data_IF_086979531851
#
_entry.id   IF_086979531851
#
_cell.length_a   1.000
_cell.length_b   1.000
_cell.length_c   1.000
_cell.angle_alpha   90.00
_cell.angle_beta   90.00
_cell.angle_gamma   90.00
#
_symmetry.space_group_name_H-M   'P 1'
#
loop_
_entity.id
_entity.type
_entity.pdbx_description
1 polymer ?
#
# COMPACT_ATOMS: atom_id res chain seq x y z
N UNK A 1 41.57 -38.92 4.79
CA UNK A 1 40.52 -39.30 5.37
C UNK A 1 40.21 -37.54 5.86
N UNK A 2 39.28 -36.84 4.98
CA UNK A 2 38.62 -34.98 5.86
C UNK A 2 37.49 -35.27 5.12
N UNK A 3 36.88 -35.17 6.94
CA UNK A 3 35.25 -34.88 6.19
C UNK A 3 35.00 -33.59 6.48
N UNK A 4 34.37 -32.73 5.55
CA UNK A 4 34.10 -31.57 5.62
C UNK A 4 32.68 -31.48 6.11
N UNK A 5 32.60 -30.51 7.07
CA UNK A 5 31.47 -30.35 7.73
C UNK A 5 30.48 -29.34 7.53
N UNK A 6 29.74 -29.42 5.99
CA UNK A 6 28.95 -28.46 5.85
C UNK A 6 27.64 -28.13 6.60
N UNK A 7 27.61 -27.46 7.69
CA UNK A 7 26.51 -26.69 8.53
C UNK A 7 25.94 -25.35 8.56
N UNK A 8 24.68 -25.68 8.15
CA UNK A 8 23.95 -24.46 8.17
C UNK A 8 23.45 -23.07 8.68
N UNK A 9 22.50 -22.45 7.09
CA UNK A 9 22.96 -21.23 6.81
C UNK A 9 21.03 -21.11 6.22
N UNK A 10 20.09 -21.97 7.22
CA UNK A 10 18.87 -21.90 6.66
C UNK A 10 17.83 -21.78 7.97
N UNK A 11 18.39 -21.08 8.83
CA UNK A 11 17.25 -20.75 10.24
C UNK A 11 16.97 -19.49 10.38
N UNK A 12 17.76 -18.30 9.83
CA UNK A 12 17.34 -16.95 10.37
C UNK A 12 16.40 -16.61 8.93
N UNK A 13 16.23 -17.28 8.39
CA UNK A 13 14.90 -16.79 7.21
C UNK A 13 13.35 -16.40 7.96
N UNK A 14 13.39 -17.82 8.77
CA UNK A 14 12.21 -18.23 8.95
C UNK A 14 11.71 -17.31 9.93
N UNK A 15 12.15 -16.64 11.26
CA UNK A 15 11.69 -15.54 12.21
C UNK A 15 11.80 -14.22 11.79
N UNK A 16 12.46 -13.81 10.60
CA UNK A 16 12.04 -12.47 10.36
C UNK A 16 10.49 -12.13 9.54
N UNK A 17 10.11 -13.44 8.95
CA UNK A 17 8.95 -13.54 8.57
C UNK A 17 7.30 -13.45 9.42
N UNK A 18 7.97 -14.49 10.12
CA UNK A 18 6.79 -14.70 11.26
C UNK A 18 6.59 -13.18 12.73
N UNK A 19 7.82 -12.64 12.38
CA UNK A 19 7.40 -11.43 13.31
C UNK A 19 6.80 -10.20 12.54
N UNK A 20 7.24 -9.86 11.07
CA UNK A 20 6.37 -9.10 10.32
C UNK A 20 4.88 -9.37 10.08
N UNK A 21 4.56 -10.66 9.71
CA UNK A 21 2.77 -11.20 10.05
C UNK A 21 2.56 -10.98 11.54
N UNK A 22 3.19 -11.03 12.19
CA UNK A 22 2.31 -11.18 13.65
C UNK A 22 2.08 -9.51 14.12
N UNK A 23 3.17 -8.29 13.34
CA UNK A 23 3.01 -7.61 13.62
C UNK A 23 1.81 -6.80 12.63
N UNK A 24 1.39 -7.03 11.73
CA UNK A 24 0.08 -6.46 10.90
C UNK A 24 -1.07 -7.17 11.34
N UNK A 25 -0.99 -7.94 12.52
CA UNK A 25 -2.42 -8.66 12.96
C UNK A 25 -2.77 -7.46 13.92
N UNK A 26 -2.17 -6.72 14.26
CA UNK A 26 -2.29 -5.33 15.13
C UNK A 26 -3.25 -4.27 14.69
N UNK A 27 -4.03 -3.81 15.34
CA UNK A 27 -4.74 -3.19 14.56
C UNK A 27 -4.41 -0.99 14.54
N UNK A 28 -3.17 -0.57 15.38
CA UNK A 28 -2.30 -0.03 14.69
C UNK A 28 -1.55 0.09 13.99
N UNK A 29 -0.82 -0.97 13.81
CA UNK A 29 0.45 -1.26 12.45
C UNK A 29 -0.85 -1.55 11.51
N UNK A 30 -1.56 -1.79 11.61
CA UNK A 30 -2.97 -2.04 10.10
C UNK A 30 -3.00 -0.33 9.94
N UNK A 31 -3.25 0.14 10.87
CA UNK A 31 -3.74 1.51 10.48
C UNK A 31 -2.75 2.46 9.88
N UNK A 32 -1.86 2.36 10.67
CA UNK A 32 -0.49 2.97 10.41
C UNK A 32 -0.15 2.81 8.94
N UNK A 33 0.13 2.23 7.92
CA UNK A 33 0.69 1.72 7.20
C UNK A 33 -0.38 1.43 5.97
N UNK A 34 -1.89 1.20 5.93
CA UNK A 34 -3.02 1.79 5.65
C UNK A 34 -3.34 2.96 5.15
N UNK A 35 -2.81 3.87 5.91
CA UNK A 35 -3.47 5.35 6.19
C UNK A 35 -2.35 5.94 5.28
N UNK A 36 -0.96 5.62 5.66
CA UNK A 36 0.17 6.00 4.64
C UNK A 36 0.01 5.55 3.16
N UNK A 37 -0.38 4.38 3.08
CA UNK A 37 -0.89 4.01 1.88
C UNK A 37 -1.19 4.86 0.56
N UNK A 38 -2.84 5.18 1.58
CA UNK A 38 -4.15 5.81 0.61
C UNK A 38 -2.97 7.15 0.55
N UNK A 39 -2.28 7.75 1.61
CA UNK A 39 -1.99 9.27 1.23
C UNK A 39 -1.24 9.33 0.07
N UNK A 40 -0.53 8.14 0.22
CA UNK A 40 0.26 8.16 -1.10
C UNK A 40 -0.33 8.26 -2.08
N UNK A 41 -1.54 7.31 -2.16
CA UNK A 41 -1.91 7.06 -3.73
C UNK A 41 -2.48 8.63 -4.02
N UNK A 42 -3.66 8.88 -3.21
CA UNK A 42 -4.00 10.22 -3.49
C UNK A 42 -2.84 11.04 -4.47
N UNK A 43 -1.68 11.56 -3.81
CA UNK A 43 -0.88 12.67 -3.44
C UNK A 43 -0.47 12.29 -5.04
N UNK A 44 0.28 11.06 -5.02
CA UNK A 44 0.32 10.66 -6.44
C UNK A 44 -0.27 10.67 -7.72
N UNK A 45 -1.03 10.29 -7.56
CA UNK A 45 -2.43 10.47 -8.43
C UNK A 45 -2.99 11.50 -8.83
N UNK A 46 -3.25 12.42 -7.99
CA UNK A 46 -2.79 13.93 -8.40
C UNK A 46 -1.49 14.99 -8.90
N UNK A 47 -0.53 13.95 -8.98
CA UNK A 47 0.33 14.62 -9.62
C UNK A 47 0.28 13.81 -10.83
N UNK A 48 0.27 12.83 -10.79
CA UNK A 48 -0.43 11.78 -12.98
C UNK A 48 -1.80 13.09 -13.53
N UNK A 49 -2.50 13.18 -13.00
CA UNK A 49 -3.66 14.45 -13.28
C UNK A 49 -2.92 15.89 -14.34
N UNK A 50 -1.52 15.88 -13.31
CA UNK A 50 -1.14 17.29 -13.65
C UNK A 50 0.00 17.18 -14.51
N UNK A 51 1.05 16.17 -14.41
CA UNK A 51 2.17 15.92 -15.51
C UNK A 51 2.13 14.95 -16.87
N UNK A 52 1.05 13.69 -16.30
CA UNK A 52 0.86 12.72 -17.61
C UNK A 52 0.28 13.62 -18.59
N UNK A 53 -0.06 13.23 -19.90
CA UNK A 53 -0.35 13.54 -20.98
C UNK A 53 -1.12 12.32 -21.64
N UNK A 54 -0.92 11.43 -20.73
CA UNK A 54 -1.99 9.87 -20.99
C UNK A 54 -3.01 9.73 -20.44
N UNK A 55 -4.16 10.03 -21.54
CA UNK A 55 -5.76 10.03 -21.13
C UNK A 55 -5.73 8.33 -20.18
N UNK A 56 -5.02 7.19 -20.72
CA UNK A 56 -5.19 5.71 -19.88
C UNK A 56 -4.38 6.04 -18.23
N UNK A 57 -3.57 6.77 -17.98
CA UNK A 57 -2.90 7.23 -16.79
C UNK A 57 -3.59 8.23 -16.21
N UNK A 58 -4.63 9.06 -16.99
CA UNK A 58 -5.43 10.23 -15.73
C UNK A 58 -6.34 9.64 -15.78
N UNK A 59 -7.20 8.27 -16.46
CA UNK A 59 -8.50 8.12 -16.03
C UNK A 59 -8.10 7.39 -15.16
N UNK A 60 -7.11 6.84 -14.29
CA UNK A 60 -6.22 5.76 -13.75
C UNK A 60 -6.65 6.43 -12.50
N UNK A 61 -5.65 7.45 -12.40
CA UNK A 61 -5.82 8.59 -11.66
C UNK A 61 -6.55 9.51 -10.63
N UNK A 62 -7.94 9.52 -11.59
CA UNK A 62 -9.42 10.41 -11.36
C UNK A 62 -9.75 8.71 -10.38
N UNK A 63 -9.55 8.02 -11.14
CA UNK A 63 -9.99 6.42 -9.86
C UNK A 63 -9.67 6.43 -8.58
N UNK A 64 -8.45 6.59 -9.03
CA UNK A 64 -7.45 6.59 -7.23
C UNK A 64 -7.76 7.31 -6.38
N UNK A 65 -8.08 8.76 -7.02
CA UNK A 65 -8.34 10.26 -6.09
C UNK A 65 -9.62 9.47 -5.58
N UNK A 66 -10.34 10.08 -6.28
CA UNK A 66 -11.55 8.79 -5.91
C UNK A 66 -12.10 7.94 -4.66
N UNK A 67 -11.27 6.43 -5.32
CA UNK A 67 -11.84 5.20 -3.94
C UNK A 67 -10.97 5.73 -3.30
N UNK A 68 -9.60 6.48 -2.97
CA UNK A 68 -9.01 6.00 -1.73
C UNK A 68 -9.03 7.50 -0.96
N UNK A 69 -9.93 8.65 -1.34
CA UNK A 69 -10.89 9.88 -1.04
C UNK A 69 -11.71 9.03 -0.11
N UNK A 70 -12.38 8.29 -0.40
CA UNK A 70 -13.96 7.48 0.09
C UNK A 70 -13.40 6.09 1.38
N UNK A 71 -12.37 5.50 0.81
CA UNK A 71 -11.38 4.42 1.59
C UNK A 71 -10.55 5.30 2.93
N UNK A 72 -10.67 6.60 2.70
CA UNK A 72 -10.11 7.70 3.79
C UNK A 72 -11.25 7.91 5.05
N UNK A 73 -12.06 8.62 4.32
CA UNK A 73 -13.34 9.19 5.09
C UNK A 73 -13.89 7.63 6.00
N UNK A 74 -13.69 6.16 5.57
CA UNK A 74 -14.31 5.15 6.42
C UNK A 74 -13.21 4.79 7.34
N UNK A 75 -12.16 4.69 6.93
CA UNK A 75 -10.94 4.15 7.82
C UNK A 75 -10.97 5.59 9.09
N UNK A 76 -11.18 6.55 8.64
CA UNK A 76 -11.09 7.32 10.12
C UNK A 76 -11.83 6.96 10.83
N UNK A 77 -13.30 6.87 10.89
CA UNK A 77 -14.66 6.33 12.19
C UNK A 77 -13.85 4.85 12.74
N UNK A 78 -13.69 4.27 11.60
CA UNK A 78 -12.93 2.76 11.88
C UNK A 78 -12.00 2.98 13.03
N UNK A 79 -10.62 3.71 12.86
CA UNK A 79 -9.58 3.51 13.67
C UNK A 79 -10.06 4.37 14.68
N UNK A 80 -11.26 5.32 14.97
CA UNK A 80 -11.53 5.75 15.88
C UNK A 80 -12.57 4.88 16.94
N UNK A 81 -12.71 4.26 16.33
CA UNK A 81 -13.77 3.40 17.29
C UNK A 81 -13.06 1.82 17.65
N UNK A 82 -11.82 1.58 17.05
CA UNK A 82 -10.91 0.70 17.85
C UNK A 82 -10.05 1.32 18.99
N UNK A 83 -10.17 3.01 18.68
CA UNK A 83 -8.94 3.94 19.69
C UNK A 83 -7.54 3.01 19.01
N UNK A 84 -7.30 3.58 17.93
CA UNK A 84 -6.31 3.51 17.04
C UNK A 84 -6.04 5.15 16.62
N UNK A 85 -5.07 5.64 16.78
CA UNK A 85 -4.34 6.79 16.42
C UNK A 85 -3.56 6.62 14.59
N UNK A 86 -4.33 7.25 13.85
CA UNK A 86 -3.41 7.08 12.54
C UNK A 86 -2.66 8.60 11.98
N UNK A 87 -1.42 8.01 11.27
CA UNK A 87 -0.58 9.02 10.62
C UNK A 87 -1.31 10.36 9.95
N UNK A 88 -0.41 11.39 9.92
CA UNK A 88 -1.12 12.73 9.40
C UNK A 88 -0.35 13.44 8.06
N UNK A 89 0.84 12.62 8.04
CA UNK A 89 1.66 12.84 6.86
C UNK A 89 2.00 11.36 6.34
N UNK A 90 2.67 11.79 5.17
CA UNK A 90 3.66 10.18 4.75
C UNK A 90 4.98 10.19 5.71
N UNK A 91 5.46 8.54 5.33
CA UNK A 91 6.71 8.54 6.05
C UNK A 91 8.01 8.77 5.07
N UNK A 92 8.99 8.54 5.42
CA UNK A 92 9.91 9.25 5.15
C UNK A 92 10.01 8.29 3.70
N UNK A 93 10.15 6.91 3.39
CA UNK A 93 9.66 6.03 2.25
C UNK A 93 8.71 6.74 1.14
N UNK A 94 7.81 6.77 1.75
CA UNK A 94 6.17 7.18 0.94
C UNK A 94 6.82 8.75 0.28
N UNK A 95 6.95 9.57 1.31
CA UNK A 95 7.95 10.84 0.92
C UNK A 95 8.76 10.96 -0.11
N UNK A 96 9.75 9.95 -0.06
CA UNK A 96 11.13 9.66 -1.82
C UNK A 96 10.45 9.27 -2.40
N UNK A 97 9.15 8.68 -2.76
CA UNK A 97 8.64 7.96 -3.66
C UNK A 97 8.03 9.29 -4.23
N UNK A 98 7.08 10.43 -3.65
CA UNK A 98 6.14 11.26 -4.02
C UNK A 98 7.38 11.94 -4.43
N UNK A 99 8.63 12.42 -4.07
CA UNK A 99 9.40 13.55 -4.65
C UNK A 99 10.46 12.81 -5.79
N UNK A 100 10.75 12.04 -6.46
CA UNK A 100 10.81 11.34 -7.26
C UNK A 100 10.19 11.41 -8.53
N UNK A 101 8.93 11.07 -8.13
CA UNK A 101 7.75 11.39 -8.99
C UNK A 101 7.60 12.85 -9.07
N UNK A 102 7.72 13.64 -8.13
CA UNK A 102 7.62 15.02 -8.79
C UNK A 102 8.79 15.71 -9.42
N UNK A 103 10.07 14.87 -9.44
CA UNK A 103 11.43 15.54 -10.06
C UNK A 103 11.55 14.84 -11.73
N UNK A 104 10.05 13.47 -11.85
CA UNK A 104 10.42 13.01 -13.21
C UNK A 104 9.73 13.89 -14.20
N UNK A 105 10.64 14.09 -15.36
CA UNK A 105 10.38 14.29 -16.81
C UNK A 105 9.47 13.43 -17.19
N UNK A 106 8.79 14.40 -18.17
CA UNK A 106 7.36 14.10 -18.50
C UNK A 106 7.98 12.38 -19.62
N UNK A 107 8.78 12.91 -20.00
CA UNK A 107 8.87 11.22 -20.63
C UNK A 107 9.70 9.89 -19.96
N UNK A 108 9.56 9.92 -18.67
CA UNK A 108 9.72 8.83 -17.50
C UNK A 108 8.51 8.83 -16.44
N UNK A 109 8.15 9.90 -16.36
CA UNK A 109 6.71 10.43 -15.18
C UNK A 109 5.50 8.94 -15.39
N UNK A 110 4.94 8.97 -16.68
CA UNK A 110 3.92 7.66 -16.94
C UNK A 110 4.64 6.43 -16.65
N UNK A 111 5.95 5.65 -16.69
CA UNK A 111 6.42 4.42 -16.39
C UNK A 111 7.13 4.65 -14.61
N UNK A 112 7.04 5.69 -14.00
CA UNK A 112 7.78 5.59 -12.88
C UNK A 112 6.21 5.67 -12.18
N UNK A 113 5.25 6.03 -12.36
CA UNK A 113 3.93 6.45 -11.94
C UNK A 113 2.96 4.68 -11.59
N UNK A 114 3.38 4.66 -13.15
CA UNK A 114 2.57 2.99 -12.65
C UNK A 114 3.35 2.11 -12.20
N UNK A 115 4.65 2.09 -12.45
CA UNK A 115 5.74 1.06 -11.31
C UNK A 115 5.45 1.13 -9.76
N UNK A 116 5.23 2.40 -9.51
CA UNK A 116 4.89 2.35 -7.90
C UNK A 116 3.75 2.80 -7.74
N UNK A 117 2.32 2.40 -8.57
CA UNK A 117 1.35 2.35 -8.43
C UNK A 117 1.17 0.89 -8.10
N UNK A 118 1.66 -0.16 -8.98
CA UNK A 118 1.38 -1.35 -8.95
C UNK A 118 2.20 -1.90 -7.70
N UNK A 119 3.21 -1.75 -7.31
CA UNK A 119 4.34 -1.98 -5.93
C UNK A 119 3.26 -1.45 -5.14
N UNK A 120 3.01 -0.62 -4.72
CA UNK A 120 1.96 0.18 -3.41
C UNK A 120 0.93 -0.99 -3.57
N UNK A 121 0.02 -1.19 -4.54
CA UNK A 121 -1.16 -2.23 -4.56
C UNK A 121 -1.08 -3.43 -4.53
N UNK A 122 0.15 -3.61 -4.62
CA UNK A 122 0.64 -5.26 -4.17
C UNK A 122 0.68 -5.55 -2.93
N UNK A 123 1.41 -4.49 -2.32
CA UNK A 123 1.48 -4.07 -0.72
C UNK A 123 0.16 -3.77 -0.58
N UNK A 124 -0.44 -3.13 -0.73
CA UNK A 124 -1.73 -2.95 -0.05
C UNK A 124 -2.41 -4.26 -0.27
N UNK A 125 -2.64 -5.20 -1.23
CA UNK A 125 -3.37 -6.04 -1.17
C UNK A 125 -3.31 -7.29 -0.02
N UNK A 126 -1.71 -7.50 -0.52
CA UNK A 126 -1.39 -8.31 1.13
C UNK A 126 -1.28 -7.89 2.27
N UNK A 127 -1.30 -6.67 2.59
CA UNK A 127 -2.08 -6.38 3.99
C UNK A 127 -2.87 -6.11 4.57
N UNK A 128 -3.64 -5.93 3.74
CA UNK A 128 -5.38 -5.90 3.54
C UNK A 128 -5.55 -7.44 3.49
N UNK A 129 -5.43 -7.99 2.65
CA UNK A 129 -5.77 -9.89 2.84
C UNK A 129 -5.15 -10.43 4.03
N UNK A 130 -3.87 -10.06 4.63
CA UNK A 130 -3.67 -10.57 6.09
C UNK A 130 -4.51 -10.51 6.98
N UNK A 131 -4.68 -8.83 6.98
CA UNK A 131 -5.37 -8.27 7.89
C UNK A 131 -6.98 -8.59 8.43
N UNK A 132 -7.50 -8.42 6.87
CA UNK A 132 -8.75 -9.63 6.85
C UNK A 132 -9.02 -10.54 7.99
N UNK A 133 -8.02 -12.02 7.57
CA UNK A 133 -7.66 -13.24 7.78
C UNK A 133 -7.55 -12.61 8.70
N UNK A 134 -6.60 -12.40 9.50
CA UNK A 134 -5.76 -12.69 10.43
C UNK A 134 -5.60 -11.48 12.03
N UNK A 135 -6.50 -10.59 11.57
CA UNK A 135 -6.10 -9.49 12.24
C UNK A 135 -7.23 -9.14 13.58
N UNK A 136 -7.07 -8.11 14.58
CA UNK A 136 -7.92 -8.35 16.14
C UNK A 136 -9.33 -7.78 14.96
N UNK A 137 -10.28 -8.46 16.52
CA UNK A 137 -11.38 -8.21 16.09
C UNK A 137 -11.95 -6.78 16.08
N UNK A 138 -12.30 -6.04 15.19
CA UNK A 138 -12.88 -4.58 15.07
C UNK A 138 -13.70 -4.05 14.08
N UNK A 139 -13.79 -3.05 14.25
CA UNK A 139 -14.34 -2.07 12.88
C UNK A 139 -13.02 -2.16 11.70
N UNK A 140 -11.79 -1.64 12.13
CA UNK A 140 -10.67 -1.93 11.19
C UNK A 140 -10.90 -3.31 10.58
N UNK A 141 -11.01 -4.33 10.69
CA UNK A 141 -11.05 -5.45 10.77
C UNK A 141 -11.93 -5.70 9.38
N UNK A 142 -13.51 -5.08 10.16
CA UNK A 142 -14.57 -4.87 9.23
C UNK A 142 -14.32 -3.78 7.49
N UNK A 143 -13.53 -2.88 7.75
CA UNK A 143 -12.53 -1.93 6.59
C UNK A 143 -11.99 -2.38 6.08
N UNK A 144 -11.15 -3.83 6.44
CA UNK A 144 -9.98 -4.48 5.62
C UNK A 144 -10.84 -5.39 4.72
N UNK A 145 -11.92 -5.96 5.30
CA UNK A 145 -12.66 -6.80 4.56
C UNK A 145 -13.32 -6.17 3.48
N UNK A 146 -13.90 -5.14 3.34
CA UNK A 146 -14.71 -4.47 2.73
C UNK A 146 -14.10 -3.84 1.62
N UNK A 147 -13.10 -2.99 1.87
CA UNK A 147 -12.11 -2.44 0.59
C UNK A 147 -10.92 -3.38 -0.04
N UNK A 148 -10.81 -4.95 0.47
CA UNK A 148 -9.75 -5.50 -0.31
C UNK A 148 -10.71 -5.63 -1.63
N UNK A 149 -11.68 -5.87 -2.05
CA UNK A 149 -12.18 -6.42 -3.34
C UNK A 149 -11.44 -5.46 -4.05
N UNK A 150 -11.88 -3.94 -3.60
CA UNK A 150 -11.88 -2.98 -4.44
C UNK A 150 -10.41 -2.65 -5.05
N UNK A 151 -9.06 -2.90 -4.22
CA UNK A 151 -7.35 -2.84 -3.65
C UNK A 151 -7.11 -3.88 -4.84
N UNK A 152 -7.94 -5.15 -4.95
CA UNK A 152 -7.79 -5.75 -5.89
C UNK A 152 -8.09 -5.37 -7.29
N UNK A 153 -8.90 -4.65 -7.51
CA UNK A 153 -9.50 -4.30 -8.94
C UNK A 153 -8.60 -3.32 -9.36
N UNK A 154 -8.14 -2.40 -8.22
CA UNK A 154 -6.94 -1.16 -8.51
C UNK A 154 -5.69 -2.16 -9.44
N UNK A 155 -5.33 -2.95 -8.37
CA UNK A 155 -4.18 -4.04 -9.00
C UNK A 155 -4.04 -4.40 -10.57
N UNK A 156 -5.33 -4.92 -10.76
CA UNK A 156 -5.84 -5.39 -12.25
C UNK A 156 -5.84 -4.53 -12.88
N UNK A 157 -6.20 -3.55 -13.06
CA UNK A 157 -6.16 -1.81 -13.28
C UNK A 157 -5.01 -1.65 -13.85
N UNK A 158 -4.16 -1.33 -12.53
CA UNK A 158 -2.92 -0.62 -12.76
C UNK A 158 -2.00 -1.84 -13.57
N UNK A 159 -1.96 -3.34 -13.60
CA UNK A 159 -1.64 -4.65 -14.37
C UNK A 159 -1.54 -4.39 -16.06
N UNK A 160 -3.04 -3.65 -16.26
CA UNK A 160 -3.21 -3.75 -17.84
C UNK A 160 -3.26 -2.59 -18.23
N UNK A 161 -3.00 -1.18 -17.49
CA UNK A 161 -2.73 -0.12 -17.55
C UNK A 161 -1.23 -0.09 -19.43
N UNK A 162 -2.14 0.84 -20.08
CA UNK A 162 -1.33 0.78 -21.55
C UNK A 162 -0.44 2.21 -21.53
#
# INVERSE_FOLDING_TARGET
>A
MKHLLILTAAANLLLTTSVFAAEITKPAEFAKMATVSNMFEIQSSELALKQSDNAAVKKFAEHMISDHSKAGEKMMPAAKADKVEVPTKLDAEHQAKLDELKAADKSSFDKIYKSEQLKAHEAAVALFSVYAANGEAGELKKFATQTLPTLTEHLTAVKTMN
#
